data_IF_413349856262
#
_entry.id   IF_413349856262
#
_cell.length_a   1.000
_cell.length_b   1.000
_cell.length_c   1.000
_cell.angle_alpha   90.00
_cell.angle_beta   90.00
_cell.angle_gamma   90.00
#
_symmetry.space_group_name_H-M   'P 1'
#
loop_
_entity.id
_entity.type
_entity.pdbx_description
1 polymer ?
#
# COMPACT_ATOMS: atom_id res chain seq x y z
N UNK A 1 -24.95 -3.81 -7.68
CA UNK A 1 -24.10 -4.67 -6.37
C UNK A 1 -24.59 -3.56 -5.28
N UNK A 2 -24.69 -4.36 -4.09
CA UNK A 2 -25.03 -3.60 -3.02
C UNK A 2 -23.68 -4.09 -2.21
N UNK A 3 -23.26 -2.96 -1.39
CA UNK A 3 -21.99 -2.92 -0.17
C UNK A 3 -22.20 -2.37 1.03
N UNK A 4 -21.87 -3.28 1.88
CA UNK A 4 -22.31 -2.85 3.44
C UNK A 4 -20.44 -2.15 4.11
N UNK A 5 -20.17 -1.25 4.61
CA UNK A 5 -18.96 -0.62 5.17
C UNK A 5 -18.82 -1.01 6.37
N UNK A 6 -17.93 -2.27 7.13
CA UNK A 6 -17.82 -2.91 8.49
C UNK A 6 -17.89 -1.56 9.42
N UNK A 7 -18.07 -1.79 10.28
CA UNK A 7 -18.32 -0.90 11.32
C UNK A 7 -16.29 -0.61 11.84
N UNK A 8 -15.27 -0.45 11.43
CA UNK A 8 -14.12 -0.55 12.08
C UNK A 8 -13.35 0.35 12.46
N UNK A 9 -13.01 0.15 13.61
CA UNK A 9 -12.72 0.93 15.25
C UNK A 9 -11.74 2.30 14.57
N UNK A 10 -11.87 3.22 14.44
CA UNK A 10 -11.22 4.37 13.87
C UNK A 10 -9.61 4.67 14.50
N UNK A 11 -9.03 3.87 15.25
CA UNK A 11 -7.80 3.92 14.99
C UNK A 11 -7.36 3.46 13.89
N UNK A 12 -8.12 1.85 13.24
CA UNK A 12 -7.46 1.14 11.67
C UNK A 12 -7.97 2.12 10.58
N UNK A 13 -8.44 3.12 10.74
CA UNK A 13 -9.33 3.78 9.58
C UNK A 13 -9.36 5.43 9.96
N UNK A 14 -7.83 6.01 10.01
CA UNK A 14 -7.66 7.62 10.30
C UNK A 14 -8.24 8.33 9.31
N UNK A 15 -8.67 9.89 9.60
CA UNK A 15 -9.19 10.45 8.40
C UNK A 15 -7.62 11.25 7.76
N UNK A 16 -6.50 10.87 7.93
CA UNK A 16 -5.59 11.51 7.22
C UNK A 16 -4.39 10.94 7.37
N UNK A 17 -3.30 10.93 6.35
CA UNK A 17 -2.34 10.06 6.25
C UNK A 17 -1.18 11.34 7.08
N UNK A 18 -0.14 11.09 7.78
CA UNK A 18 0.59 12.12 8.24
C UNK A 18 2.17 12.23 7.73
N UNK A 19 1.81 11.79 5.98
CA UNK A 19 2.80 12.00 5.39
C UNK A 19 2.45 11.86 4.18
N UNK A 20 2.89 12.97 2.93
CA UNK A 20 2.02 12.91 1.88
C UNK A 20 3.35 12.44 0.94
N UNK A 21 3.15 10.64 0.37
CA UNK A 21 3.73 10.67 -0.54
C UNK A 21 3.91 10.10 -2.18
N UNK A 22 3.81 10.62 -3.20
CA UNK A 22 4.80 11.52 -3.51
C UNK A 22 4.60 12.65 -2.84
N UNK A 23 5.58 13.64 -2.09
CA UNK A 23 5.18 15.23 -2.14
C UNK A 23 4.29 15.99 -2.68
N UNK A 24 4.52 15.72 -4.38
CA UNK A 24 4.16 16.56 -5.32
C UNK A 24 2.49 16.28 -5.95
N UNK A 25 2.11 14.54 -5.55
CA UNK A 25 1.03 13.97 -6.13
C UNK A 25 -0.22 14.59 -4.65
N UNK A 26 -1.47 14.92 -5.62
CA UNK A 26 -2.97 15.36 -5.09
C UNK A 26 -3.53 14.39 -4.35
N UNK A 27 -2.96 13.17 -4.72
CA UNK A 27 -3.71 11.93 -4.36
C UNK A 27 -3.83 11.19 -3.06
N UNK A 28 -4.82 10.71 -2.00
CA UNK A 28 -4.48 10.85 -0.94
C UNK A 28 -3.86 9.16 -0.74
N UNK A 29 -4.38 8.53 -2.03
CA UNK A 29 -4.39 6.89 -2.19
C UNK A 29 -5.30 6.38 -2.28
N UNK A 30 -5.45 5.26 -3.40
CA UNK A 30 -6.36 3.87 -3.76
C UNK A 30 -7.76 3.77 -2.45
N UNK A 31 -7.30 3.61 -1.27
CA UNK A 31 -7.67 3.33 -0.03
C UNK A 31 -8.70 4.74 -0.11
N UNK A 32 -8.15 5.48 0.52
CA UNK A 32 -8.53 6.86 1.00
C UNK A 32 -9.88 6.94 -0.26
N UNK A 33 -9.73 7.03 -1.44
CA UNK A 33 -9.88 7.64 -2.53
C UNK A 33 -11.47 7.30 -2.95
N UNK A 34 -10.85 5.37 -2.75
CA UNK A 34 -12.23 4.15 -2.82
C UNK A 34 -13.27 4.62 -1.86
N UNK A 35 -12.47 4.95 -0.73
CA UNK A 35 -13.21 4.65 1.12
C UNK A 35 -14.57 5.89 0.56
N UNK A 36 -14.11 7.20 0.42
CA UNK A 36 -14.80 8.45 0.07
C UNK A 36 -15.78 7.91 -1.34
N UNK A 37 -15.36 7.60 -2.58
CA UNK A 37 -16.07 7.41 -3.53
C UNK A 37 -17.70 6.64 -3.01
N UNK A 38 -16.84 5.64 -2.12
CA UNK A 38 -18.24 4.77 -1.69
C UNK A 38 -18.89 5.03 -0.54
N UNK A 39 -18.72 6.36 -0.14
CA UNK A 39 -19.84 6.88 0.91
C UNK A 39 -20.79 7.64 0.35
N UNK A 40 -20.22 8.08 -1.19
CA UNK A 40 -21.34 8.82 -1.78
C UNK A 40 -21.96 8.02 -3.01
N UNK A 41 -21.67 7.00 -2.90
CA UNK A 41 -22.12 6.08 -4.03
C UNK A 41 -23.50 5.33 -3.85
N UNK A 42 -24.34 5.10 -4.99
CA UNK A 42 -25.69 4.56 -4.63
C UNK A 42 -25.22 3.03 -4.39
N UNK A 43 -24.04 2.41 -4.24
CA UNK A 43 -23.81 1.04 -4.05
C UNK A 43 -23.59 0.96 -2.55
N UNK A 44 -23.32 2.28 -1.78
CA UNK A 44 -23.64 2.11 -0.09
C UNK A 44 -24.91 1.76 0.53
N UNK A 45 -25.18 0.82 1.34
CA UNK A 45 -26.46 0.46 1.66
C UNK A 45 -26.69 0.80 3.49
N UNK A 46 -26.88 0.96 4.03
CA UNK A 46 -27.35 1.15 5.66
C UNK A 46 -26.95 0.35 6.46
N UNK A 47 -27.96 -1.15 5.71
CA UNK A 47 -27.90 -2.26 6.75
C UNK A 47 -27.21 -3.56 5.75
N UNK A 48 -25.97 -4.21 6.81
CA UNK A 48 -25.27 -5.08 6.46
C UNK A 48 -26.30 -6.82 5.59
N UNK A 49 -27.76 -6.50 5.89
CA UNK A 49 -28.19 -7.67 5.13
C UNK A 49 -29.01 -7.36 4.01
N UNK A 50 -28.71 -6.51 3.80
CA UNK A 50 -29.30 -5.65 2.55
C UNK A 50 -27.72 -6.03 1.26
N UNK A 51 -26.98 -5.84 1.71
CA UNK A 51 -25.76 -5.89 1.08
C UNK A 51 -25.01 -6.78 0.30
N UNK A 52 -24.73 -7.31 -1.01
CA UNK A 52 -24.09 -8.30 -1.75
C UNK A 52 -22.83 -8.63 -1.02
N UNK A 53 -22.09 -7.82 -1.16
CA UNK A 53 -20.64 -7.43 -0.22
C UNK A 53 -20.41 -6.24 0.93
N UNK A 54 -19.86 -7.03 1.64
CA UNK A 54 -18.91 -6.36 2.85
C UNK A 54 -17.68 -6.38 2.35
N UNK A 55 -17.40 -4.70 3.03
CA UNK A 55 -16.36 -3.46 2.89
C UNK A 55 -15.33 -3.53 3.68
N UNK A 56 -14.50 -4.61 4.20
CA UNK A 56 -13.72 -3.93 5.43
C UNK A 56 -12.75 -2.48 5.22
N UNK A 57 -13.00 -1.47 5.50
CA UNK A 57 -12.14 -0.16 5.61
C UNK A 57 -10.77 0.38 6.45
N UNK A 58 -10.07 -1.24 6.63
CA UNK A 58 -9.18 -0.86 7.53
C UNK A 58 -7.59 -0.33 6.44
N UNK A 59 -7.17 1.01 6.55
CA UNK A 59 -6.26 1.60 6.07
C UNK A 59 -4.55 0.38 6.08
N UNK A 60 -4.80 -0.51 5.08
CA UNK A 60 -3.75 -0.72 4.71
C UNK A 60 -2.47 0.08 3.71
N UNK A 61 -2.26 0.60 4.71
CA UNK A 61 -1.04 1.42 3.85
C UNK A 61 0.32 1.28 4.55
N UNK A 62 1.47 1.19 4.00
CA UNK A 62 2.93 1.10 4.70
C UNK A 62 3.43 1.42 5.60
N UNK A 63 3.22 2.95 5.50
CA UNK A 63 3.95 3.93 6.19
C UNK A 63 2.75 4.07 7.78
N UNK A 64 1.11 3.69 7.35
CA UNK A 64 0.71 3.38 8.71
C UNK A 64 0.53 2.41 9.24
N UNK A 65 0.91 1.02 8.75
CA UNK A 65 1.28 -0.29 9.78
C UNK A 65 2.70 -0.46 10.20
N UNK A 66 3.89 0.37 9.69
CA UNK A 66 4.93 0.37 9.90
C UNK A 66 5.00 0.93 10.96
N UNK A 67 4.65 2.43 11.24
CA UNK A 67 4.58 3.13 11.90
C UNK A 67 3.71 3.42 13.28
N UNK A 68 2.29 2.90 13.10
CA UNK A 68 1.42 2.83 14.32
C UNK A 68 1.25 1.56 14.73
N UNK A 69 1.73 0.60 13.81
CA UNK A 69 0.91 -1.47 14.12
C UNK A 69 2.13 -1.79 14.22
N UNK A 70 3.61 -1.87 13.39
CA UNK A 70 4.40 -2.20 13.30
C UNK A 70 4.44 -3.53 13.96
N UNK A 71 5.19 -4.47 15.19
CA UNK A 71 5.55 -5.57 15.62
C UNK A 71 4.29 -5.68 16.87
N UNK A 72 3.87 -4.28 17.18
CA UNK A 72 2.64 -4.99 18.41
C UNK A 72 1.86 -4.35 18.13
N UNK A 73 0.96 -4.42 17.06
CA UNK A 73 -0.06 -4.16 16.90
C UNK A 73 -0.87 -4.71 15.87
N UNK A 74 -0.55 -6.14 15.30
CA UNK A 74 -0.98 -6.93 14.73
C UNK A 74 -1.97 -7.73 15.37
N UNK A 75 -1.61 -8.07 16.63
CA UNK A 75 -3.33 -8.78 17.67
C UNK A 75 -3.92 -7.84 17.75
N UNK A 76 -4.15 -6.79 17.97
CA UNK A 76 -5.49 -5.57 17.44
C UNK A 76 -5.76 -5.75 16.05
N UNK A 77 -4.91 -5.67 14.95
CA UNK A 77 -5.77 -5.58 13.43
C UNK A 77 -6.47 -7.41 13.66
N UNK A 78 -5.52 -8.10 13.61
CA UNK A 78 -6.50 -9.65 14.09
C UNK A 78 -7.58 -9.64 14.72
N UNK A 79 -7.88 -9.00 15.78
CA UNK A 79 -9.24 -9.13 16.57
C UNK A 79 -10.24 -8.09 16.02
N UNK A 80 -9.72 -6.93 15.38
CA UNK A 80 -10.42 -6.54 14.31
C UNK A 80 -11.05 -6.79 13.64
N UNK A 81 -9.94 -7.87 12.72
CA UNK A 81 -10.27 -8.72 11.39
C UNK A 81 -11.74 -10.24 11.94
N UNK A 82 -11.15 -10.61 13.07
CA UNK A 82 -12.37 -11.89 13.63
C UNK A 82 -13.32 -11.04 14.24
N UNK A 83 -13.37 -10.23 14.68
CA UNK A 83 -14.81 -9.21 15.19
C UNK A 83 -15.41 -9.15 14.21
N UNK A 84 -15.74 -8.41 13.14
CA UNK A 84 -15.95 -7.95 11.83
C UNK A 84 -16.35 -9.18 10.70
N UNK A 85 -15.16 -9.86 10.51
CA UNK A 85 -15.45 -10.65 8.93
C UNK A 85 -15.93 -11.74 9.29
N UNK A 86 -16.80 -12.58 8.51
CA UNK A 86 -16.89 -14.15 8.45
C UNK A 86 -16.83 -14.51 7.21
N UNK A 87 -16.25 -15.77 7.39
CA UNK A 87 -16.32 -16.74 6.13
C UNK A 87 -17.39 -17.02 5.07
N UNK A 88 -18.48 -17.05 5.90
CA UNK A 88 -20.00 -16.94 5.33
C UNK A 88 -20.33 -15.66 4.45
N UNK A 89 -19.94 -14.86 4.72
CA UNK A 89 -20.30 -13.48 3.84
C UNK A 89 -19.00 -12.86 3.28
N UNK A 90 -19.11 -12.49 1.82
CA UNK A 90 -18.26 -12.24 0.64
C UNK A 90 -18.04 -11.01 1.46
N UNK A 91 -16.63 -10.75 1.82
CA UNK A 91 -15.66 -9.61 1.91
C UNK A 91 -14.56 -9.42 1.19
N UNK A 92 -14.33 -7.80 0.77
CA UNK A 92 -13.73 -7.31 0.37
C UNK A 92 -12.79 -6.27 1.20
N UNK A 93 -11.40 -6.01 0.94
CA UNK A 93 -10.69 -5.12 1.22
C UNK A 93 -9.75 -4.51 0.35
N UNK A 94 -9.10 -3.17 0.19
CA UNK A 94 -8.06 -2.63 -0.52
C UNK A 94 -6.62 -2.52 -0.04
N UNK A 95 -6.16 -3.17 -0.28
CA UNK A 95 -4.75 -3.23 -0.12
C UNK A 95 -3.26 -2.48 -0.32
N UNK A 96 -2.69 -1.26 0.10
CA UNK A 96 -1.54 -0.52 -0.82
C UNK A 96 -0.30 -1.55 -0.29
N UNK A 97 -0.38 -2.18 0.72
CA UNK A 97 0.78 -2.83 1.49
C UNK A 97 1.11 -4.00 0.73
N UNK A 98 2.58 -4.58 0.83
CA UNK A 98 3.14 -5.68 0.54
C UNK A 98 2.57 -6.90 1.43
N UNK A 99 1.45 -7.18 0.99
CA UNK A 99 0.72 -8.38 1.82
C UNK A 99 1.94 -9.68 2.12
N UNK A 100 2.97 -9.92 1.88
CA UNK A 100 4.29 -10.29 1.96
C UNK A 100 4.57 -10.38 3.46
N UNK A 101 4.19 -8.89 3.76
CA UNK A 101 4.53 -8.88 5.06
C UNK A 101 3.41 -8.98 6.37
N UNK A 102 2.54 -8.63 6.04
CA UNK A 102 1.19 -9.00 6.37
C UNK A 102 0.96 -10.60 6.33
N UNK A 103 1.08 -11.34 5.70
CA UNK A 103 0.81 -12.94 6.19
C UNK A 103 2.03 -13.16 6.40
N UNK A 104 2.95 -14.55 7.29
CA UNK A 104 1.84 -14.85 7.74
C UNK A 104 0.94 -14.66 8.77
N UNK A 105 1.32 -13.24 9.64
CA UNK A 105 0.42 -12.84 10.67
C UNK A 105 -0.76 -12.64 10.67
N UNK A 106 -1.58 -12.17 9.61
CA UNK A 106 -3.37 -12.31 10.13
C UNK A 106 -3.95 -13.63 9.26
N UNK A 107 -5.02 -13.76 10.19
CA UNK A 107 -5.86 -14.77 9.17
C UNK A 107 -6.97 -13.62 8.60
N UNK A 108 -7.19 -13.73 7.54
CA UNK A 108 -8.02 -12.56 6.29
C UNK A 108 -9.23 -12.93 5.93
N UNK A 109 -9.74 -14.45 6.69
CA UNK A 109 -11.08 -15.14 6.82
C UNK A 109 -11.36 -15.34 5.45
N UNK A 110 -10.89 -16.07 4.24
CA UNK A 110 -10.65 -15.67 2.89
C UNK A 110 -11.32 -15.00 2.09
N UNK A 111 -11.39 -13.46 2.54
CA UNK A 111 -11.74 -11.95 2.00
C UNK A 111 -10.80 -11.80 0.38
N UNK A 112 -11.61 -11.29 -0.11
CA UNK A 112 -10.94 -10.85 -1.57
C UNK A 112 -10.13 -9.59 -1.33
N UNK A 113 -9.05 -9.41 -2.01
CA UNK A 113 -8.06 -8.58 -1.40
C UNK A 113 -7.81 -7.68 -3.12
N UNK A 114 -8.03 -6.58 -3.16
CA UNK A 114 -7.69 -5.59 -4.39
C UNK A 114 -6.51 -5.07 -3.32
N UNK A 115 -4.96 -5.52 -4.54
CA UNK A 115 -4.07 -5.20 -4.30
C UNK A 115 -2.85 -4.29 -4.89
N UNK A 116 -2.23 -3.53 -4.66
CA UNK A 116 -1.59 -2.53 -5.00
C UNK A 116 -0.32 -3.68 -5.62
N UNK A 117 0.17 -4.50 -5.31
CA UNK A 117 1.30 -5.84 -5.50
C UNK A 117 0.98 -6.84 -6.13
N UNK A 118 1.33 -6.65 -7.27
CA UNK A 118 0.86 -8.22 -7.95
C UNK A 118 1.42 -9.30 -7.05
N UNK A 119 0.50 -10.13 -6.87
CA UNK A 119 1.07 -11.55 -6.41
C UNK A 119 -0.02 -12.62 -7.00
N UNK A 120 0.59 -14.04 -7.08
CA UNK A 120 0.03 -15.43 -7.42
C UNK A 120 -0.53 -16.02 -6.28
N UNK A 121 -1.40 -15.26 -5.20
CA UNK A 121 -1.95 -15.82 -4.52
C UNK A 121 -3.86 -15.78 -4.42
N UNK A 122 -4.83 -16.66 -4.04
CA UNK A 122 -5.58 -16.86 -4.23
C UNK A 122 -6.55 -15.96 -3.50
N UNK A 123 -7.67 -15.26 -4.15
CA UNK A 123 -8.60 -14.38 -3.81
C UNK A 123 -8.01 -13.03 -3.73
N UNK A 124 -6.93 -13.02 -4.46
CA UNK A 124 -6.53 -11.31 -4.69
C UNK A 124 -6.40 -11.14 -6.31
N UNK A 125 -6.94 -9.66 -5.88
CA UNK A 125 -7.23 -8.80 -7.74
C UNK A 125 -6.27 -7.42 -7.54
N UNK A 126 -5.31 -7.50 -8.35
CA UNK A 126 -4.45 -6.42 -8.99
C UNK A 126 -5.61 -4.96 -8.72
N UNK A 127 -5.18 -4.02 -8.70
CA UNK A 127 -5.51 -2.66 -8.90
C UNK A 127 -4.54 -1.97 -10.21
N UNK A 128 -5.57 -1.74 -11.25
CA UNK A 128 -4.29 -1.05 -11.85
C UNK A 128 -4.09 0.39 -11.75
N UNK A 129 -2.42 0.20 -12.01
CA UNK A 129 -2.02 1.31 -11.86
C UNK A 129 -2.01 2.14 -12.97
N UNK A 130 -3.07 3.19 -12.62
CA UNK A 130 -3.73 3.89 -13.28
C UNK A 130 -2.98 5.67 -13.06
N UNK A 131 -1.61 6.19 -14.20
CA UNK A 131 -0.62 7.18 -14.29
C UNK A 131 -1.90 8.33 -14.98
N UNK A 132 -1.87 9.49 -14.39
CA UNK A 132 -2.41 10.71 -15.54
C UNK A 132 -0.63 10.77 -16.55
N UNK A 133 -1.05 11.54 -17.46
CA UNK A 133 -0.22 11.90 -18.72
C UNK A 133 1.25 12.32 -17.96
N UNK A 134 2.55 12.01 -17.61
CA UNK A 134 3.67 12.80 -16.96
C UNK A 134 3.88 14.19 -18.36
N UNK A 135 3.72 15.24 -17.55
CA UNK A 135 4.39 16.35 -17.96
C UNK A 135 5.57 16.04 -18.20
N UNK A 136 6.03 16.78 -19.49
CA UNK A 136 7.52 16.85 -19.67
C UNK A 136 8.01 17.71 -19.25
N UNK A 137 8.91 18.42 -17.72
CA UNK A 137 9.23 19.48 -17.90
C UNK A 137 11.08 19.52 -18.41
N UNK A 138 11.25 20.58 -18.76
CA UNK A 138 12.64 20.68 -18.65
C UNK A 138 13.65 20.57 -17.78
N UNK A 139 14.08 18.84 -17.63
CA UNK A 139 15.27 18.76 -16.82
C UNK A 139 16.85 19.18 -17.07
N UNK A 140 16.82 19.32 -16.36
CA UNK A 140 18.88 19.65 -15.95
C UNK A 140 19.62 18.65 -16.81
N UNK A 141 21.07 18.89 -17.20
CA UNK A 141 21.42 17.61 -18.40
C UNK A 141 21.83 16.93 -17.00
N UNK A 142 22.13 15.51 -17.75
CA UNK A 142 22.23 14.40 -16.64
C UNK A 142 23.47 14.37 -16.78
N UNK A 143 23.87 14.17 -14.91
CA UNK A 143 25.50 14.07 -15.11
C UNK A 143 26.28 12.97 -15.36
N UNK A 144 24.76 11.75 -14.73
CA UNK A 144 25.67 10.31 -14.81
C UNK A 144 24.41 9.81 -15.78
N UNK A 145 24.99 8.80 -16.30
CA UNK A 145 24.05 7.81 -17.48
C UNK A 145 23.08 6.54 -16.46
N UNK A 146 23.46 6.81 -15.26
CA UNK A 146 22.74 5.56 -14.42
C UNK A 146 23.18 6.00 -13.24
N UNK A 147 22.42 5.26 -12.23
CA UNK A 147 22.32 6.03 -10.43
C UNK A 147 21.37 4.83 -9.91
N UNK A 148 22.39 4.13 -8.68
CA UNK A 148 21.35 3.42 -7.87
C UNK A 148 21.85 4.11 -6.30
N UNK A 149 20.39 4.61 -6.27
CA UNK A 149 20.58 4.95 -4.75
C UNK A 149 19.86 4.04 -3.61
N UNK A 150 20.27 3.60 -2.34
CA UNK A 150 19.89 2.31 -1.82
C UNK A 150 20.87 1.66 -0.77
N UNK A 151 20.54 0.91 -0.44
CA UNK A 151 20.87 0.04 0.70
C UNK A 151 21.71 -1.07 -0.71
N UNK A 152 23.22 -1.27 -0.58
CA UNK A 152 24.34 -1.63 -1.76
C UNK A 152 24.08 -3.30 -0.67
N UNK A 153 24.30 -3.24 0.64
CA UNK A 153 24.68 -4.47 1.70
C UNK A 153 23.48 -5.38 1.83
N UNK A 154 22.39 -5.17 1.37
CA UNK A 154 21.30 -6.46 1.46
C UNK A 154 20.73 -7.27 0.71
N UNK A 155 21.46 -7.31 -0.36
CA UNK A 155 21.22 -8.20 -1.95
C UNK A 155 22.20 -8.00 -2.46
N UNK A 156 22.59 -9.60 -2.73
CA UNK A 156 23.94 -10.33 -3.26
C UNK A 156 23.75 -9.43 -5.01
N UNK A 157 23.02 -9.16 -5.17
CA UNK A 157 22.73 -8.63 -7.00
C UNK A 157 23.55 -6.93 -6.25
N UNK A 158 23.06 -6.28 -5.78
CA UNK A 158 23.62 -5.01 -5.17
C UNK A 158 24.72 -5.04 -5.18
N UNK A 159 25.35 -5.82 -4.68
CA UNK A 159 26.91 -5.94 -3.75
C UNK A 159 27.59 -6.29 -5.34
N UNK A 160 26.89 -7.44 -6.31
CA UNK A 160 27.33 -7.38 -7.03
C UNK A 160 27.55 -6.46 -8.50
N UNK A 161 26.71 -5.68 -8.50
CA UNK A 161 26.25 -4.00 -9.32
C UNK A 161 27.18 -3.49 -8.28
N UNK A 162 27.51 -3.16 -7.42
CA UNK A 162 28.53 -2.18 -6.83
C UNK A 162 30.14 -2.39 -7.38
N UNK A 163 30.38 -3.88 -7.27
CA UNK A 163 31.52 -4.19 -7.47
C UNK A 163 31.95 -4.06 -9.21
N UNK A 164 30.69 -4.61 -10.06
CA UNK A 164 30.65 -4.27 -11.28
C UNK A 164 30.94 -2.76 -11.76
N UNK A 165 30.37 -1.97 -10.97
CA UNK A 165 30.69 -0.58 -11.28
C UNK A 165 31.33 0.48 -10.46
N UNK A 166 32.19 -0.20 -9.64
CA UNK A 166 33.31 0.81 -8.51
C UNK A 166 33.90 1.97 -9.64
N UNK A 167 34.72 1.51 -10.68
CA UNK A 167 35.46 2.72 -11.32
C UNK A 167 34.87 2.93 -12.79
N UNK A 168 33.81 3.20 -12.45
CA UNK A 168 32.51 3.90 -13.48
C UNK A 168 31.93 5.34 -13.41
N UNK A 169 33.23 6.42 -13.67
CA UNK A 169 32.85 7.86 -13.42
C UNK A 169 31.37 8.04 -13.76
N UNK A 170 30.82 7.58 -14.62
CA UNK A 170 29.60 8.00 -15.28
C UNK A 170 28.66 7.14 -14.57
N UNK A 171 28.40 6.37 -13.83
CA UNK A 171 27.60 5.50 -12.59
C UNK A 171 27.81 6.25 -11.46
N UNK A 172 26.56 6.59 -10.90
CA UNK A 172 26.69 6.86 -9.13
C UNK A 172 26.06 6.07 -8.59
N UNK A 173 26.69 5.54 -7.65
CA UNK A 173 26.48 4.42 -6.85
C UNK A 173 26.57 4.99 -5.37
N UNK A 174 25.10 5.42 -4.48
CA UNK A 174 25.35 5.48 -3.00
C UNK A 174 24.68 4.49 -2.04
N UNK A 175 25.41 4.27 -1.22
CA UNK A 175 25.04 3.86 0.01
C UNK A 175 24.11 4.76 1.03
N UNK A 176 23.01 4.79 0.59
CA UNK A 176 21.72 5.74 1.18
C UNK A 176 20.74 4.76 1.55
N UNK A 177 20.14 5.24 2.82
CA UNK A 177 18.45 5.41 3.08
C UNK A 177 18.68 6.30 4.33
N UNK A 178 18.88 7.59 3.65
CA UNK A 178 18.07 8.52 4.14
C UNK A 178 17.21 9.16 4.22
N UNK A 179 15.96 8.37 4.12
CA UNK A 179 14.80 8.79 4.60
C UNK A 179 14.11 9.26 3.45
N UNK A 180 12.44 9.40 3.04
CA UNK A 180 11.91 9.53 2.46
C UNK A 180 11.83 11.41 1.94
N UNK A 181 13.29 12.17 2.58
CA UNK A 181 12.99 13.60 2.36
C UNK A 181 14.78 13.64 1.19
N UNK A 182 15.17 12.40 0.84
CA UNK A 182 16.59 12.21 0.25
C UNK A 182 16.10 12.63 -1.73
N UNK A 183 15.22 12.16 -2.01
CA UNK A 183 14.52 11.65 -3.56
C UNK A 183 14.19 12.62 -4.02
N UNK A 184 14.39 14.27 -3.55
CA UNK A 184 13.91 15.74 -4.16
C UNK A 184 14.77 16.47 -4.20
#
# INVERSE_FOLDING_TARGET
MKIYSLPVQAEFQPSKQNYRSPTHGRDWGVIQDFHQWLQTSEHLVSSQHEADWDYLPIFWNRLFINWNWGKDGIDKIQQEISRLVSRDRPTFTICQYDINYMQPFFDLCDMVMFIASRQDKKNCIDIPLLCSEHKYESRPPKKYLASFVGNVEIDGHRVQMNNRFVDRRDIYIEQANHGPKYFV
#
